data_IF_969052073628
#
_entry.id   IF_969052073628
#
_cell.length_a   1.000
_cell.length_b   1.000
_cell.length_c   1.000
_cell.angle_alpha   90.00
_cell.angle_beta   90.00
_cell.angle_gamma   90.00
#
_symmetry.space_group_name_H-M   'P 1'
#
loop_
_entity.id
_entity.type
_entity.pdbx_description
1 polymer ?
#
# COMPACT_ATOMS: atom_id res chain seq x y z
N UNK A 1 26.32 -24.53 -13.67
CA UNK A 1 26.24 -24.07 -12.36
C UNK A 1 24.59 -23.20 -12.71
N UNK A 2 23.44 -23.69 -11.70
CA UNK A 2 22.36 -23.61 -12.00
C UNK A 2 21.90 -21.98 -11.71
N UNK A 3 21.22 -21.28 -12.09
CA UNK A 3 21.13 -20.01 -11.66
C UNK A 3 20.12 -20.63 -11.04
N UNK A 4 20.27 -20.22 -9.29
CA UNK A 4 19.53 -20.01 -8.13
C UNK A 4 18.22 -18.98 -8.50
N UNK A 5 17.20 -19.91 -8.69
CA UNK A 5 16.08 -18.78 -9.10
C UNK A 5 15.87 -17.89 -7.85
N UNK A 6 16.42 -16.75 -8.03
CA UNK A 6 16.27 -15.81 -6.54
C UNK A 6 15.13 -14.96 -7.27
N UNK A 7 14.00 -15.46 -6.23
CA UNK A 7 12.71 -14.69 -5.79
C UNK A 7 13.15 -12.98 -5.93
N UNK A 8 12.40 -12.18 -6.50
CA UNK A 8 12.73 -10.68 -6.61
C UNK A 8 12.36 -10.58 -4.96
N UNK A 9 12.44 -9.29 -3.90
CA UNK A 9 12.08 -8.91 -3.03
C UNK A 9 11.22 -8.03 -3.11
N UNK A 10 10.16 -8.08 -2.48
CA UNK A 10 8.97 -7.63 -2.50
C UNK A 10 8.97 -6.74 -0.69
N UNK A 11 9.25 -5.31 -0.49
CA UNK A 11 8.87 -4.29 0.63
C UNK A 11 6.94 -4.52 0.52
N UNK A 12 6.45 -4.93 1.87
CA UNK A 12 5.37 -4.21 1.91
C UNK A 12 5.05 -3.47 2.99
N UNK A 13 4.86 -2.24 2.67
CA UNK A 13 4.24 -1.49 4.17
C UNK A 13 2.84 -1.52 4.39
N UNK A 14 3.09 -1.44 6.09
CA UNK A 14 1.71 -1.56 6.65
C UNK A 14 1.99 -0.36 7.43
N UNK A 15 0.31 -0.19 8.47
CA UNK A 15 0.29 0.94 9.07
C UNK A 15 0.46 0.08 10.42
N UNK A 16 1.18 1.25 11.48
CA UNK A 16 0.86 0.87 12.83
C UNK A 16 -0.25 1.35 13.64
N UNK A 17 -1.25 2.14 13.00
CA UNK A 17 -2.09 3.20 13.49
C UNK A 17 -2.86 2.49 14.14
N UNK A 18 -4.07 2.55 15.10
CA UNK A 18 -5.12 1.51 15.81
C UNK A 18 -6.09 1.78 14.82
N UNK A 19 -6.28 2.22 13.84
CA UNK A 19 -7.74 2.28 12.83
C UNK A 19 -7.70 1.03 11.69
N UNK A 20 -5.56 0.33 11.96
CA UNK A 20 -5.26 -0.82 11.20
C UNK A 20 -4.92 -1.15 9.83
N UNK A 21 -4.35 -2.36 9.06
CA UNK A 21 -4.92 -3.06 8.17
C UNK A 21 -5.87 -3.76 7.90
N UNK A 22 -6.75 -3.29 6.59
CA UNK A 22 -7.84 -4.36 6.53
C UNK A 22 -7.61 -6.11 6.63
N UNK A 23 -8.17 -6.68 7.01
CA UNK A 23 -7.92 -8.05 7.29
C UNK A 23 -7.74 -9.06 5.96
N UNK A 24 -8.71 -8.87 5.43
CA UNK A 24 -9.17 -9.17 3.98
C UNK A 24 -7.91 -8.96 2.98
N UNK A 25 -7.51 -7.90 2.78
CA UNK A 25 -6.94 -7.23 1.74
C UNK A 25 -5.57 -7.66 1.95
N UNK A 26 -5.21 -7.68 3.18
CA UNK A 26 -4.06 -7.89 3.86
C UNK A 26 -3.70 -9.27 3.48
N UNK A 27 -4.98 -10.27 3.94
CA UNK A 27 -4.43 -11.28 3.50
C UNK A 27 -4.33 -12.27 1.95
N UNK A 28 -5.40 -11.16 1.09
CA UNK A 28 -4.78 -11.74 -0.40
C UNK A 28 -3.55 -10.85 -1.07
N UNK A 29 -3.20 -10.33 -0.28
CA UNK A 29 -2.33 -9.44 -0.68
C UNK A 29 -0.39 -10.52 -0.31
N UNK A 30 -0.73 -10.40 0.75
CA UNK A 30 0.26 -11.37 1.67
C UNK A 30 0.60 -12.82 0.73
N UNK A 31 -0.66 -13.59 0.64
CA UNK A 31 -0.78 -14.69 0.01
C UNK A 31 -0.15 -14.79 -1.36
N UNK A 32 -0.81 -13.49 -2.47
CA UNK A 32 -0.18 -13.59 -3.50
C UNK A 32 1.34 -13.17 -3.70
N UNK A 33 1.66 -12.14 -3.16
CA UNK A 33 3.10 -11.86 -3.11
C UNK A 33 3.49 -12.78 -2.34
N UNK A 34 3.31 -13.60 -1.61
CA UNK A 34 4.54 -14.38 -0.98
C UNK A 34 4.64 -15.50 -1.92
N UNK A 35 3.70 -15.62 -2.76
CA UNK A 35 4.11 -16.87 -3.81
C UNK A 35 4.86 -16.21 -4.83
N UNK A 36 5.20 -14.56 -4.96
CA UNK A 36 6.24 -14.61 -6.06
C UNK A 36 7.08 -13.88 -5.28
N UNK A 37 6.97 -13.20 -4.47
CA UNK A 37 8.57 -12.51 -4.23
C UNK A 37 8.64 -13.46 -3.06
N UNK A 38 9.88 -12.58 -2.66
CA UNK A 38 10.66 -13.04 -1.14
C UNK A 38 10.39 -11.48 -0.33
N UNK A 39 9.51 -11.61 0.64
CA UNK A 39 8.44 -10.64 1.43
C UNK A 39 9.74 -9.68 2.68
N UNK A 40 9.41 -8.82 2.60
CA UNK A 40 9.64 -7.91 3.97
C UNK A 40 8.74 -7.31 4.23
N UNK A 41 8.22 -7.09 5.66
CA UNK A 41 7.32 -6.28 5.74
C UNK A 41 7.79 -4.98 7.13
N UNK A 42 7.14 -3.64 6.72
CA UNK A 42 7.83 -2.74 7.53
C UNK A 42 6.10 -1.36 8.31
N UNK A 43 6.42 -1.23 9.43
CA UNK A 43 5.42 -0.57 9.98
C UNK A 43 6.02 0.66 10.11
N UNK A 44 6.03 1.70 10.68
CA UNK A 44 6.44 3.00 11.61
C UNK A 44 6.78 1.95 12.91
N UNK A 45 7.99 2.49 13.63
CA UNK A 45 8.28 2.16 14.34
C UNK A 45 8.78 0.08 14.81
N UNK A 46 8.48 0.10 13.60
CA UNK A 46 8.16 -1.74 13.63
C UNK A 46 7.05 -2.61 15.12
N UNK A 47 6.23 -1.85 14.79
CA UNK A 47 5.44 -2.10 15.67
C UNK A 47 4.58 -2.89 14.76
N UNK A 48 3.79 -3.95 15.19
CA UNK A 48 3.20 -5.24 14.94
C UNK A 48 1.78 -4.96 14.47
N UNK A 49 1.35 -5.09 13.57
CA UNK A 49 0.21 -5.25 12.74
C UNK A 49 -1.05 -5.46 13.55
N UNK A 50 -1.69 -4.17 13.68
CA UNK A 50 -3.34 -4.56 14.12
C UNK A 50 -3.72 -4.53 12.92
N UNK A 51 -5.21 -5.79 13.05
CA UNK A 51 -5.92 -5.74 12.31
C UNK A 51 -7.61 -5.54 12.25
N UNK A 52 -8.06 -4.75 11.38
CA UNK A 52 -9.78 -4.16 11.15
C UNK A 52 -10.64 -5.51 10.29
N UNK A 53 -11.73 -5.41 10.64
CA UNK A 53 -12.59 -6.20 9.69
C UNK A 53 -12.09 -7.68 10.03
N UNK A 54 -12.11 -8.06 11.10
CA UNK A 54 -11.72 -9.54 11.68
C UNK A 54 -12.97 -9.79 11.90
N UNK A 55 -13.31 -10.82 11.30
CA UNK A 55 -14.49 -11.68 11.26
C UNK A 55 -14.33 -14.01 11.42
N UNK A 56 -15.24 -14.55 11.37
CA UNK A 56 -14.83 -15.44 11.19
C UNK A 56 -14.20 -16.19 10.40
N UNK A 57 -14.25 -16.17 9.13
CA UNK A 57 -13.87 -16.12 7.86
C UNK A 57 -11.92 -16.21 7.84
N UNK A 58 -11.67 -15.06 8.32
CA UNK A 58 -10.39 -14.57 8.33
C UNK A 58 -9.43 -14.62 9.88
N UNK A 59 -10.20 -14.93 11.07
CA UNK A 59 -9.60 -14.72 12.10
C UNK A 59 -8.44 -15.89 12.27
N UNK A 60 -9.05 -17.08 12.09
CA UNK A 60 -7.92 -18.34 11.91
C UNK A 60 -6.17 -17.82 11.48
N UNK A 61 -6.44 -17.28 9.85
CA UNK A 61 -5.40 -17.09 9.47
C UNK A 61 -4.61 -15.75 10.02
N UNK A 62 -5.33 -14.99 10.74
CA UNK A 62 -4.45 -13.82 11.35
C UNK A 62 -3.90 -14.18 12.37
N UNK A 63 -4.70 -14.83 13.77
CA UNK A 63 -3.75 -16.10 14.33
C UNK A 63 -2.44 -16.58 14.15
N UNK A 64 -2.77 -17.27 13.11
CA UNK A 64 -2.01 -18.05 12.27
C UNK A 64 -0.95 -17.31 12.03
N UNK A 65 -0.83 -15.72 11.11
CA UNK A 65 0.10 -15.36 10.88
C UNK A 65 1.23 -14.62 12.13
N UNK A 66 0.60 -14.08 13.05
CA UNK A 66 0.87 -13.99 14.14
C UNK A 66 2.04 -14.48 14.60
N UNK A 67 1.95 -15.91 14.44
CA UNK A 67 2.98 -16.44 15.09
C UNK A 67 3.97 -16.77 14.39
N UNK A 68 4.21 -16.18 12.77
CA UNK A 68 5.08 -16.15 11.91
C UNK A 68 6.11 -15.44 11.67
N UNK A 69 7.58 -15.09 11.48
CA UNK A 69 8.28 -14.03 11.36
C UNK A 69 7.42 -12.59 10.54
N UNK A 70 7.08 -13.17 9.73
CA UNK A 70 6.58 -12.00 9.57
C UNK A 70 5.63 -11.09 10.15
N UNK A 71 5.01 -11.46 11.21
CA UNK A 71 4.49 -10.92 12.06
C UNK A 71 5.16 -9.44 13.26
N UNK A 72 6.49 -9.45 13.02
CA UNK A 72 7.84 -8.68 13.72
C UNK A 72 8.38 -7.97 12.55
N UNK A 73 7.53 -6.83 12.17
CA UNK A 73 8.10 -5.96 10.59
C UNK A 73 9.30 -5.19 11.21
N UNK A 74 10.48 -4.71 10.16
CA UNK A 74 10.84 -3.50 10.26
C UNK A 74 10.50 -2.30 10.63
N UNK A 75 11.35 -1.22 11.20
CA UNK A 75 10.86 0.03 11.81
C UNK A 75 11.09 0.56 9.58
N UNK A 76 10.35 1.42 9.56
CA UNK A 76 10.13 2.83 8.31
C UNK A 76 12.00 2.85 8.20
N UNK A 77 12.56 3.25 9.33
CA UNK A 77 13.86 4.22 9.50
C UNK A 77 14.90 2.70 9.39
N UNK A 78 14.49 1.87 9.12
CA UNK A 78 15.87 0.08 8.55
C UNK A 78 15.25 0.18 7.49
N UNK A 79 14.65 1.00 6.74
CA UNK A 79 14.74 0.27 5.23
C UNK A 79 15.75 1.30 4.20
N UNK A 80 16.51 -0.37 3.68
CA UNK A 80 16.91 0.55 2.21
C UNK A 80 15.91 0.14 1.15
N UNK A 81 15.22 1.09 0.44
CA UNK A 81 14.18 0.82 -0.56
C UNK A 81 15.49 0.24 -2.09
N UNK A 82 16.55 0.71 -1.99
CA UNK A 82 17.34 0.01 -3.08
C UNK A 82 17.59 -1.60 -2.78
N UNK A 83 17.17 -2.42 -1.95
CA UNK A 83 17.61 -3.84 -1.98
C UNK A 83 16.06 -4.28 -2.15
N UNK A 84 14.88 -3.55 -2.68
CA UNK A 84 13.46 -3.76 -3.29
C UNK A 84 13.21 -3.48 -4.62
N UNK A 85 12.86 -4.38 -5.09
CA UNK A 85 12.34 -4.71 -6.49
C UNK A 85 10.68 -4.15 -6.59
N UNK A 86 10.22 -4.49 -5.63
CA UNK A 86 8.37 -3.80 -5.58
C UNK A 86 8.45 -3.06 -3.97
N UNK A 87 7.40 -2.17 -4.38
CA UNK A 87 6.57 -1.70 -3.00
C UNK A 87 5.13 -1.91 -3.07
N UNK A 88 5.01 -2.65 -1.92
CA UNK A 88 3.20 -3.16 -1.59
C UNK A 88 2.56 -2.36 -0.45
N UNK A 89 1.80 -1.46 -0.92
CA UNK A 89 0.86 -1.20 0.39
C UNK A 89 -0.49 -1.43 0.41
N UNK A 90 -0.94 -2.62 1.04
CA UNK A 90 -2.23 -3.16 0.98
C UNK A 90 -3.55 -2.16 1.62
N UNK A 91 -4.84 -2.33 1.55
CA UNK A 91 -5.74 -1.44 2.22
C UNK A 91 -5.58 -1.30 3.79
N UNK A 92 -5.21 0.67 4.42
CA UNK A 92 -4.67 0.23 5.60
C UNK A 92 -5.43 1.60 6.36
N UNK A 93 -6.96 1.46 6.70
CA UNK A 93 -7.47 3.11 6.81
C UNK A 93 -6.30 3.61 8.10
N UNK A 94 -5.29 2.71 8.78
CA UNK A 94 -4.62 3.60 9.46
C UNK A 94 -3.48 4.48 8.60
N UNK A 95 -3.58 4.31 7.89
CA UNK A 95 -2.14 4.61 6.42
C UNK A 95 -2.89 6.09 6.42
N UNK A 96 -3.79 6.13 6.40
CA UNK A 96 -4.51 7.91 6.64
C UNK A 96 -3.87 8.66 8.07
N UNK A 97 -3.48 8.17 8.66
CA UNK A 97 -2.70 8.77 9.86
C UNK A 97 -1.32 8.85 10.36
N UNK A 98 -0.61 7.72 10.17
CA UNK A 98 0.80 7.36 10.23
C UNK A 98 1.47 7.22 9.04
N UNK A 99 1.11 7.08 7.54
CA UNK A 99 1.83 6.71 6.54
C UNK A 99 1.67 8.44 5.63
N UNK A 100 0.33 8.90 5.87
CA UNK A 100 -0.09 9.93 4.78
C UNK A 100 1.37 11.21 4.95
N UNK A 101 1.87 11.54 6.07
CA UNK A 101 2.84 12.24 6.05
C UNK A 101 4.47 11.45 6.93
N UNK A 102 4.12 10.70 6.84
CA UNK A 102 5.34 10.17 7.24
C UNK A 102 6.57 10.34 6.24
N UNK A 103 7.73 11.06 7.09
CA UNK A 103 9.13 11.12 6.32
C UNK A 103 9.62 10.54 5.67
N UNK A 104 10.09 9.23 6.43
CA UNK A 104 10.80 7.80 5.87
C UNK A 104 9.55 7.94 4.67
N UNK A 105 8.17 7.39 4.71
CA UNK A 105 7.42 7.02 3.94
C UNK A 105 7.57 7.96 2.32
N UNK A 106 8.12 8.65 2.92
CA UNK A 106 8.23 9.74 1.79
C UNK A 106 8.90 9.62 0.82
N UNK A 107 10.34 9.39 1.36
CA UNK A 107 11.46 8.64 0.54
C UNK A 107 11.71 7.17 0.25
N UNK A 108 10.94 6.25 0.80
CA UNK A 108 10.62 5.24 -0.12
C UNK A 108 9.64 5.22 -0.99
N UNK A 109 8.71 5.86 -0.98
CA UNK A 109 7.64 5.92 -2.33
C UNK A 109 9.02 6.74 -3.10
N UNK A 110 9.45 7.54 -2.91
CA UNK A 110 9.98 8.71 -4.24
C UNK A 110 11.11 7.55 -4.66
N UNK A 111 12.22 7.21 -3.59
CA UNK A 111 13.02 6.06 -4.07
C UNK A 111 12.53 5.33 -5.34
N UNK A 112 11.36 4.34 -5.33
CA UNK A 112 10.68 3.60 -5.73
C UNK A 112 10.04 4.00 -7.20
N UNK A 113 9.59 5.26 -7.22
CA UNK A 113 8.74 6.29 -8.26
C UNK A 113 10.16 6.85 -9.22
N UNK A 114 11.44 7.60 -8.49
CA UNK A 114 12.50 7.59 -9.11
C UNK A 114 13.34 6.40 -9.93
N UNK A 115 13.45 5.18 -9.65
CA UNK A 115 13.98 4.17 -10.17
C UNK A 115 13.39 3.52 -10.86
N UNK A 116 11.77 4.12 -10.94
CA UNK A 116 10.82 3.72 -11.66
C UNK A 116 10.09 1.66 -11.04
N UNK A 117 10.35 2.12 -10.17
CA UNK A 117 10.38 0.51 -9.52
C UNK A 117 8.95 0.51 -9.53
N UNK A 118 8.07 -0.77 -9.64
CA UNK A 118 6.79 -1.05 -9.53
C UNK A 118 6.42 -0.93 -7.98
N UNK A 119 5.25 0.10 -8.05
CA UNK A 119 4.63 0.60 -6.76
C UNK A 119 3.16 -0.28 -6.64
N UNK A 120 2.70 -0.44 -5.61
CA UNK A 120 0.98 -1.16 -5.69
C UNK A 120 0.89 -0.44 -4.31
N UNK A 121 -0.41 0.30 -4.46
CA UNK A 121 -1.13 0.68 -3.61
C UNK A 121 -2.75 0.12 -3.65
N UNK A 122 -3.57 -0.31 -2.28
CA UNK A 122 -4.87 -0.32 -2.47
C UNK A 122 -6.11 0.37 -1.44
N UNK A 123 -6.87 0.68 -2.09
CA UNK A 123 -7.44 1.54 -0.87
C UNK A 123 -7.31 2.57 0.37
N UNK A 124 -7.14 2.10 1.23
CA UNK A 124 -6.84 3.59 2.16
C UNK A 124 -4.91 3.91 2.19
N UNK A 125 -4.31 2.49 1.86
CA UNK A 125 -3.00 2.70 1.39
C UNK A 125 -2.45 3.34 0.73
N UNK A 126 -2.97 3.55 -0.29
CA UNK A 126 -2.86 4.94 -1.06
C UNK A 126 -2.64 6.10 -0.79
N UNK A 127 -2.78 6.70 0.65
CA UNK A 127 -2.64 7.65 1.07
C UNK A 127 -1.19 7.66 1.56
N UNK A 128 -0.57 6.46 1.41
CA UNK A 128 0.97 6.59 1.76
C UNK A 128 1.83 7.38 0.59
N UNK A 129 1.18 7.29 -0.77
CA UNK A 129 1.67 8.35 -1.80
C UNK A 129 1.72 9.75 -1.91
N UNK A 130 0.79 10.03 -0.38
CA UNK A 130 0.82 11.55 -0.46
C UNK A 130 1.89 12.27 0.76
N UNK A 131 2.31 10.94 1.16
CA UNK A 131 4.01 11.73 2.35
C UNK A 131 4.77 12.48 1.21
N UNK A 132 5.02 13.57 1.80
CA UNK A 132 5.86 14.47 1.05
C UNK A 132 4.85 15.53 0.83
N UNK A 133 3.54 15.86 1.48
CA UNK A 133 2.94 16.92 1.38
C UNK A 133 3.38 18.26 1.75
N UNK A 134 4.26 18.21 2.79
CA UNK A 134 5.18 18.92 3.42
C UNK A 134 6.41 19.26 3.20
N UNK A 135 7.06 18.82 1.98
CA UNK A 135 8.21 19.30 1.76
C UNK A 135 7.63 20.10 0.14
N UNK A 136 9.10 20.86 0.22
CA UNK A 136 9.62 21.56 -1.16
C UNK A 136 9.50 20.67 -2.43
N UNK A 137 9.36 19.86 -2.47
CA UNK A 137 10.17 19.08 -3.60
C UNK A 137 8.98 18.06 -4.55
N UNK A 138 7.72 19.00 -4.35
CA UNK A 138 7.00 18.50 -4.90
C UNK A 138 6.19 17.16 -4.95
N UNK A 139 5.27 16.28 -5.56
CA UNK A 139 4.63 15.30 -5.08
C UNK A 139 4.71 14.55 -6.41
N UNK A 140 5.33 13.04 -6.08
CA UNK A 140 5.74 12.05 -6.92
C UNK A 140 4.99 11.29 -7.67
N UNK A 141 3.32 12.01 -7.42
CA UNK A 141 2.34 11.07 -8.43
C UNK A 141 1.99 12.34 -9.25
N UNK A 142 2.43 13.90 -9.28
CA UNK A 142 1.94 14.58 -10.18
C UNK A 142 1.56 14.43 -11.81
N UNK A 143 0.66 14.33 -11.95
CA UNK A 143 0.06 13.95 -13.89
C UNK A 143 0.11 12.53 -14.13
N UNK A 144 0.11 11.88 -12.96
CA UNK A 144 -0.04 10.33 -12.51
C UNK A 144 -1.47 10.08 -13.40
N UNK A 145 -1.91 9.05 -13.89
CA UNK A 145 -3.64 8.48 -13.45
C UNK A 145 -3.55 7.37 -12.52
N UNK A 146 -4.02 7.79 -11.88
CA UNK A 146 -4.60 6.67 -10.34
C UNK A 146 -6.01 6.55 -9.61
N UNK A 147 -5.98 5.65 -8.57
CA UNK A 147 -7.08 5.55 -7.90
C UNK A 147 -6.77 5.30 -6.63
N UNK A 148 -7.48 5.44 -5.91
CA UNK A 148 -7.79 5.30 -4.27
C UNK A 148 -9.69 5.57 -3.69
N UNK A 149 -9.24 5.33 -2.36
CA UNK A 149 -10.74 5.21 -1.71
C UNK A 149 -11.50 6.78 -2.20
N UNK A 150 -12.46 6.37 -2.98
CA UNK A 150 -13.67 7.61 -3.11
C UNK A 150 -13.91 8.55 -2.12
N UNK A 151 -14.00 9.83 -2.32
CA UNK A 151 -14.56 10.48 -1.23
C UNK A 151 -16.01 10.23 -1.03
N UNK A 152 -16.70 9.47 -1.60
CA UNK A 152 -18.53 8.86 -1.32
C UNK A 152 -17.87 7.43 -0.32
N UNK A 153 -16.59 6.66 -0.40
CA UNK A 153 -16.41 5.61 0.20
C UNK A 153 -15.48 6.20 1.51
N UNK A 154 -14.80 7.28 1.70
CA UNK A 154 -14.73 8.08 2.89
C UNK A 154 -15.56 8.30 3.71
N UNK A 155 -16.43 9.30 3.92
CA UNK A 155 -17.58 9.73 3.94
C UNK A 155 -18.46 8.70 4.67
N UNK A 156 -17.63 7.67 4.76
CA UNK A 156 -18.75 6.48 5.27
C UNK A 156 -17.71 6.18 6.83
N UNK A 157 -16.53 6.47 6.66
CA UNK A 157 -15.96 6.14 7.68
C UNK A 157 -16.44 7.11 9.48
N UNK A 158 -16.59 6.37 9.98
CA UNK A 158 -17.07 7.10 11.59
C UNK A 158 -16.19 7.90 11.95
N UNK A 159 -15.10 8.19 11.34
CA UNK A 159 -14.08 9.30 11.71
C UNK A 159 -13.57 10.01 10.70
N UNK A 160 -14.63 10.70 9.80
CA UNK A 160 -14.25 11.20 8.22
C UNK A 160 -14.00 12.72 8.84
N UNK A 161 -14.81 13.14 10.04
CA UNK A 161 -14.26 14.70 10.37
C UNK A 161 -13.08 14.90 10.82
N UNK A 162 -12.44 13.57 11.03
CA UNK A 162 -10.78 13.77 11.55
C UNK A 162 -9.52 12.91 10.91
N UNK A 163 -10.37 12.90 10.11
CA UNK A 163 -8.94 12.32 9.10
C UNK A 163 -8.16 13.18 8.48
N UNK A 164 -6.88 13.54 8.48
CA UNK A 164 -5.93 14.07 8.03
C UNK A 164 -6.19 14.82 6.61
N UNK A 165 -6.10 13.37 5.77
CA UNK A 165 -6.39 13.48 4.18
C UNK A 165 -7.43 12.96 3.36
N UNK A 166 -8.65 13.77 2.24
CA UNK A 166 -9.35 12.84 1.36
C UNK A 166 -8.81 12.96 0.23
N UNK A 167 -8.42 11.32 0.12
CA UNK A 167 -7.21 11.11 -1.19
C UNK A 167 -7.39 11.25 -2.27
N UNK A 168 -8.81 11.24 -3.26
CA UNK A 168 -9.29 12.02 -3.67
C UNK A 168 -8.93 13.28 -3.97
N UNK A 169 -9.64 14.21 -3.11
CA UNK A 169 -9.37 15.70 -3.49
C UNK A 169 -8.02 16.50 -3.08
N UNK A 170 -6.96 15.66 -2.36
CA UNK A 170 -5.71 15.64 -2.61
C UNK A 170 -4.93 15.09 -4.21
N UNK A 171 -5.51 14.17 -4.72
CA UNK A 171 -4.88 13.58 -5.87
C UNK A 171 -5.66 14.70 -6.99
N UNK A 172 -6.68 15.10 -7.20
CA UNK A 172 -7.17 16.15 -7.74
C UNK A 172 -6.55 17.57 -7.96
N UNK A 173 -6.25 18.07 -6.60
CA UNK A 173 -5.60 19.36 -6.11
C UNK A 173 -4.33 19.40 -6.49
N UNK A 174 -3.27 18.45 -6.55
CA UNK A 174 -1.88 18.27 -7.44
C UNK A 174 -1.67 17.22 -8.33
N UNK A 175 -2.86 18.08 -9.04
CA UNK A 175 -2.56 17.53 -10.54
C UNK A 175 -2.52 16.40 -11.13
N UNK A 176 -3.38 15.22 -10.57
CA UNK A 176 -3.13 13.72 -10.59
C UNK A 176 -4.54 13.55 -11.29
N UNK A 177 -4.41 12.35 -12.58
CA UNK A 177 -5.85 12.24 -13.42
C UNK A 177 -6.48 10.64 -12.67
N UNK A 178 -7.49 11.53 -11.44
CA UNK A 178 -7.77 10.36 -10.31
C UNK A 178 -9.51 9.79 -11.35
N UNK A 179 -9.56 8.90 -10.95
CA UNK A 179 -10.71 8.02 -11.04
C UNK A 179 -11.13 7.30 -10.62
N UNK A 180 -12.61 6.55 -10.44
CA UNK A 180 -13.53 6.15 -9.91
C UNK A 180 -14.38 5.53 -10.00
N UNK A 181 -14.50 4.33 -9.82
CA UNK A 181 -15.71 3.32 -10.19
C UNK A 181 -16.79 3.66 -9.13
N UNK A 182 -17.96 2.66 -9.08
CA UNK A 182 -18.71 2.79 -7.93
C UNK A 182 -18.12 1.93 -6.69
N UNK A 183 -18.55 2.94 -5.62
CA UNK A 183 -17.83 2.26 -4.04
C UNK A 183 -18.09 0.71 -4.25
N UNK A 184 -16.80 -0.03 -3.56
CA UNK A 184 -16.57 -1.34 -3.23
C UNK A 184 -17.00 -2.74 -4.59
N UNK A 185 -16.86 -1.47 -5.70
CA UNK A 185 -16.23 -1.91 -7.16
C UNK A 185 -14.85 -2.82 -7.32
N UNK A 186 -14.45 -3.45 -7.95
CA UNK A 186 -12.76 -3.54 -8.74
C UNK A 186 -13.02 -2.50 -9.48
N UNK A 187 -11.92 -1.98 -9.09
CA UNK A 187 -11.40 -0.18 -9.98
C UNK A 187 -9.32 -0.32 -9.47
N UNK A 188 -8.98 -0.55 -10.56
CA UNK A 188 -7.29 -0.68 -11.14
C UNK A 188 -6.81 0.45 -12.11
N UNK A 189 -6.19 1.29 -11.91
CA UNK A 189 -5.60 2.04 -12.80
C UNK A 189 -3.78 1.64 -12.72
N UNK A 190 -3.26 1.49 -13.49
CA UNK A 190 -1.95 1.11 -14.25
C UNK A 190 -1.60 2.33 -14.90
N UNK A 191 -0.34 2.83 -14.11
CA UNK A 191 0.38 4.36 -15.38
C UNK A 191 2.03 4.20 -14.69
N UNK A 192 2.20 3.72 -15.93
CA UNK A 192 4.12 3.57 -16.00
C UNK A 192 4.30 2.24 -15.12
N UNK A 193 5.20 2.38 -13.48
CA UNK A 193 5.32 1.84 -12.93
C UNK A 193 4.22 2.26 -11.60
N UNK A 194 3.38 2.88 -11.78
CA UNK A 194 2.47 2.89 -10.36
C UNK A 194 1.03 2.09 -10.96
N UNK A 195 1.07 1.28 -9.73
CA UNK A 195 -0.26 0.55 -9.75
C UNK A 195 -1.31 0.56 -8.38
N UNK A 196 -2.88 1.27 -8.80
CA UNK A 196 -3.59 2.17 -8.12
C UNK A 196 -4.29 0.80 -7.92
N UNK A 197 -5.23 0.19 -6.36
CA UNK A 197 -6.92 -0.06 -6.32
C UNK A 197 -7.41 1.12 -5.36
N UNK A 198 -8.62 0.89 -5.84
CA UNK A 198 -9.68 2.24 -5.75
C UNK A 198 -10.20 1.07 -3.93
N UNK A 199 -10.31 -0.11 -3.73
CA UNK A 199 -11.04 -0.14 -2.03
C UNK A 199 -10.45 -1.59 -2.38
N UNK A 200 -10.44 -2.13 -0.89
CA UNK A 200 -10.31 -3.88 -0.28
C UNK A 200 -10.43 -4.78 -1.74
N UNK A 201 -11.68 -4.94 -2.68
CA UNK A 201 -12.39 -5.74 -4.07
C UNK A 201 -11.06 -5.53 -5.05
N UNK A 202 -10.46 -4.32 -5.18
CA UNK A 202 -9.72 -4.15 -5.96
C UNK A 202 -8.14 -4.77 -5.65
N UNK A 203 -7.88 -5.68 -4.37
CA UNK A 203 -6.79 -6.50 -3.75
C UNK A 203 -5.91 -7.39 -4.72
N UNK A 204 -6.53 -8.04 -5.37
CA UNK A 204 -6.74 -9.00 -6.15
C UNK A 204 -5.95 -8.79 -7.40
N UNK A 205 -6.70 -7.96 -8.36
CA UNK A 205 -6.63 -7.19 -9.76
C UNK A 205 -4.74 -6.40 -9.18
N UNK A 206 -5.08 -5.70 -8.59
CA UNK A 206 -3.95 -4.79 -8.23
C UNK A 206 -2.36 -5.87 -7.76
N UNK A 207 -3.15 -7.08 -7.21
CA UNK A 207 -1.40 -7.08 -6.93
C UNK A 207 -0.97 -8.33 -8.04
N UNK A 208 -2.10 -8.62 -8.74
CA UNK A 208 -1.49 -9.30 -10.60
C UNK A 208 -0.97 -9.01 -10.79
N UNK A 209 -1.29 -7.41 -11.22
CA UNK A 209 -0.66 -6.73 -11.84
C UNK A 209 0.83 -6.27 -11.16
N UNK A 210 1.06 -6.01 -9.90
CA UNK A 210 1.84 -5.65 -9.23
C UNK A 210 3.57 -6.72 -9.93
N UNK A 211 2.48 -8.27 -10.00
CA UNK A 211 3.50 -9.57 -9.66
C UNK A 211 4.15 -9.08 -11.68
N UNK A 212 2.98 -8.65 -12.42
CA UNK A 212 3.33 -9.15 -13.71
C UNK A 212 4.35 -7.71 -14.16
N UNK A 213 4.30 -6.43 -13.33
CA UNK A 213 5.01 -5.66 -13.93
C UNK A 213 6.53 -5.81 -13.17
N UNK A 214 6.41 -6.22 -12.40
CA UNK A 214 8.00 -7.23 -11.78
C UNK A 214 8.64 -8.27 -12.74
N UNK A 215 7.58 -8.91 -13.37
CA UNK A 215 8.34 -9.77 -13.76
C UNK A 215 8.99 -9.46 -15.88
N UNK A 216 8.16 -8.81 -16.14
CA UNK A 216 8.41 -7.47 -17.23
C UNK A 216 9.59 -6.57 -17.35
N UNK A 217 10.79 -7.50 -16.54
CA UNK A 217 11.62 -6.48 -16.24
C UNK A 217 13.08 -7.17 -16.35
#
# INVERSE_FOLDING_TARGET
ATMADHRPSCLVVCSSHKEGVCAQSFIHAFTLTNSAFTLAIATPQGIPIDFVNVDDTNRRWISDFRGKSYASPMKLESVDPSRFAALLIPSSPGALYDLASHDTMMHIVRHFMDERKPVCTVGYGAAALTAGKLTNIGWCCEGYSLTGPSVYEMVQLKNFSTIPIVFEDYAKDNLASYTASTPDSVHVVIDRNLITGQNSQSTLTAVQNLILACNAR
#
